data_IF_534071611728
#
_entry.id   IF_534071611728
#
_cell.length_a   1.000
_cell.length_b   1.000
_cell.length_c   1.000
_cell.angle_alpha   90.00
_cell.angle_beta   90.00
_cell.angle_gamma   90.00
#
_symmetry.space_group_name_H-M   'P 1'
#
loop_
_entity.id
_entity.type
_entity.pdbx_description
1 polymer ?
#
# COMPACT_ATOMS: atom_id res chain seq x y z
N UNK A 1 -16.53 45.29 27.63
CA UNK A 1 -17.47 43.53 27.18
C UNK A 1 -16.00 42.48 26.43
N UNK A 2 -15.30 42.20 27.56
CA UNK A 2 -14.48 41.40 26.93
C UNK A 2 -14.77 39.54 27.26
N UNK A 3 -15.21 39.57 25.82
CA UNK A 3 -15.29 37.73 26.13
C UNK A 3 -14.41 37.07 25.73
N UNK A 4 -13.51 37.12 26.67
CA UNK A 4 -12.71 35.67 26.90
C UNK A 4 -13.36 34.18 26.86
N UNK A 5 -12.93 33.30 25.37
CA UNK A 5 -13.06 32.12 25.13
C UNK A 5 -12.53 31.39 25.68
N UNK A 6 -13.20 30.81 26.99
CA UNK A 6 -12.16 29.35 27.57
C UNK A 6 -11.55 28.77 26.99
N UNK A 7 -10.00 28.80 27.87
CA UNK A 7 -9.20 28.36 27.61
C UNK A 7 -9.34 26.36 27.56
N UNK A 8 -10.58 26.06 27.43
CA UNK A 8 -10.99 24.36 27.57
C UNK A 8 -11.20 23.78 26.43
N UNK A 9 -11.39 24.96 25.28
CA UNK A 9 -10.95 24.14 23.99
C UNK A 9 -10.28 23.47 23.35
N UNK A 10 -8.93 24.18 23.75
CA UNK A 10 -7.48 23.36 22.92
C UNK A 10 -7.45 21.67 23.57
N UNK A 11 -8.29 21.58 24.57
CA UNK A 11 -7.69 20.50 25.43
C UNK A 11 -8.43 19.19 25.27
N UNK A 12 -9.57 19.04 24.09
CA UNK A 12 -10.80 18.20 24.00
C UNK A 12 -10.07 18.16 22.11
N UNK A 13 -9.35 18.69 21.93
CA UNK A 13 -8.89 18.00 19.91
C UNK A 13 -7.74 16.74 20.47
N UNK A 14 -7.39 16.40 21.41
CA UNK A 14 -6.51 15.18 21.60
C UNK A 14 -7.37 13.86 20.28
N UNK A 15 -8.05 14.02 19.60
CA UNK A 15 -8.99 12.90 18.86
C UNK A 15 -7.76 12.19 18.58
N UNK A 16 -6.97 10.93 19.72
CA UNK A 16 -6.20 10.06 19.00
C UNK A 16 -6.41 9.80 17.79
N UNK A 17 -5.42 10.60 16.68
CA UNK A 17 -5.35 10.22 15.47
C UNK A 17 -4.81 8.76 14.91
N UNK A 18 -5.24 8.35 13.53
CA UNK A 18 -4.25 7.25 13.11
C UNK A 18 -3.29 7.90 13.13
N UNK A 19 -1.85 7.86 13.79
CA UNK A 19 -0.48 8.17 13.85
C UNK A 19 0.45 7.37 13.37
N UNK A 20 0.28 5.98 13.41
CA UNK A 20 1.13 4.92 13.15
C UNK A 20 0.31 3.89 12.23
N UNK A 21 0.89 3.73 10.52
CA UNK A 21 0.64 2.93 9.73
C UNK A 21 1.65 2.41 9.21
N UNK A 22 1.71 1.16 9.28
CA UNK A 22 2.10 0.32 8.54
C UNK A 22 2.07 -0.56 7.14
N UNK A 23 2.10 -0.09 6.32
CA UNK A 23 1.97 -0.80 4.53
C UNK A 23 3.01 -1.91 4.45
N UNK A 24 2.37 -3.34 4.22
CA UNK A 24 2.92 -4.32 3.74
C UNK A 24 2.95 -4.96 2.21
N UNK A 25 3.77 -4.93 1.54
CA UNK A 25 3.72 -5.24 -0.10
C UNK A 25 4.36 -6.52 0.08
N UNK A 26 3.42 -7.67 -0.41
CA UNK A 26 3.13 -9.19 0.24
C UNK A 26 4.19 -9.79 -1.48
N UNK A 27 4.73 -10.14 -1.43
CA UNK A 27 6.08 -11.15 -2.20
C UNK A 27 6.64 -12.10 -1.68
N UNK A 28 6.87 -13.31 -2.20
CA UNK A 28 8.17 -13.91 -1.88
C UNK A 28 9.42 -13.39 -1.27
N UNK A 29 9.58 -13.70 0.46
CA UNK A 29 10.51 -13.56 0.53
C UNK A 29 12.13 -14.93 0.54
N UNK A 30 13.36 -14.29 0.88
CA UNK A 30 14.54 -14.78 0.43
C UNK A 30 14.74 -16.47 1.25
N UNK A 31 14.06 -16.10 2.50
CA UNK A 31 13.71 -17.97 2.90
C UNK A 31 12.93 -18.97 1.42
N UNK A 32 12.53 -17.88 1.41
CA UNK A 32 11.77 -19.26 -0.09
C UNK A 32 12.66 -19.29 -1.47
N UNK A 33 13.31 -18.34 -1.53
CA UNK A 33 14.30 -18.51 -2.73
C UNK A 33 15.42 -19.67 -2.26
N UNK A 34 15.65 -19.43 -1.40
CA UNK A 34 17.28 -20.63 -0.72
C UNK A 34 16.48 -22.17 -0.75
N UNK A 35 15.31 -22.16 -0.57
CA UNK A 35 14.78 -23.48 -0.53
C UNK A 35 14.29 -24.48 -2.05
N UNK A 36 14.96 -24.02 -3.03
CA UNK A 36 14.47 -24.80 -4.14
C UNK A 36 14.46 -24.06 -5.07
N UNK A 37 13.19 -23.03 -4.53
CA UNK A 37 11.96 -22.83 -5.82
C UNK A 37 12.84 -21.58 -6.51
N UNK A 38 14.15 -22.17 -7.57
CA UNK A 38 14.95 -21.24 -7.93
C UNK A 38 14.74 -20.28 -9.23
N UNK A 39 13.58 -20.88 -10.17
CA UNK A 39 13.91 -20.37 -11.38
C UNK A 39 12.63 -19.63 -12.07
N UNK A 40 11.21 -19.40 -11.29
CA UNK A 40 10.45 -18.37 -11.51
C UNK A 40 9.75 -17.37 -11.36
N UNK A 41 9.81 -17.14 -10.12
CA UNK A 41 9.10 -15.95 -9.47
C UNK A 41 9.73 -15.64 -8.40
N UNK A 42 11.49 -15.66 -8.32
CA UNK A 42 12.29 -14.66 -7.88
C UNK A 42 12.91 -13.47 -8.59
N UNK A 43 12.52 -13.09 -10.18
CA UNK A 43 13.07 -12.71 -11.04
C UNK A 43 12.00 -11.34 -11.01
N UNK A 44 10.83 -11.14 -10.72
CA UNK A 44 9.97 -10.07 -10.61
C UNK A 44 10.06 -9.08 -9.55
N UNK A 45 10.77 -9.04 -8.69
CA UNK A 45 10.40 -7.82 -7.20
C UNK A 45 10.71 -6.15 -8.14
N UNK A 46 9.78 -5.61 -7.55
CA UNK A 46 9.80 -4.19 -8.21
C UNK A 46 9.66 -3.47 -6.40
N UNK A 47 10.18 -2.24 -6.54
CA UNK A 47 9.96 -0.75 -5.70
C UNK A 47 8.32 -0.99 -5.35
N UNK A 48 7.62 -0.98 -3.97
CA UNK A 48 6.28 -0.83 -3.86
C UNK A 48 5.78 0.27 -4.27
N UNK A 49 5.83 0.95 -5.51
CA UNK A 49 5.61 2.26 -6.08
C UNK A 49 4.09 2.30 -5.75
N UNK A 50 2.76 1.14 -5.74
CA UNK A 50 1.46 1.59 -5.24
C UNK A 50 1.36 1.73 -3.69
N UNK A 51 2.25 1.63 -3.17
CA UNK A 51 2.12 2.10 -1.60
C UNK A 51 2.71 3.00 -1.27
N UNK A 52 4.37 3.46 -2.19
CA UNK A 52 4.48 4.78 -1.96
C UNK A 52 3.81 6.13 -2.35
N UNK A 53 3.17 5.89 -3.51
CA UNK A 53 1.94 6.59 -4.08
C UNK A 53 1.00 6.99 -2.68
N UNK A 54 0.55 5.92 -2.19
CA UNK A 54 -0.47 5.95 -1.55
C UNK A 54 0.22 6.29 -0.33
N UNK A 55 1.26 6.82 0.61
CA UNK A 55 1.61 6.76 1.22
C UNK A 55 1.80 8.47 1.12
N UNK A 56 2.46 9.07 0.19
CA UNK A 56 2.65 9.99 -0.44
C UNK A 56 1.19 11.22 -0.21
N UNK A 57 0.72 10.51 -0.57
CA UNK A 57 -0.98 10.96 -0.66
C UNK A 57 -1.26 11.44 0.58
N UNK A 58 -1.42 10.33 1.41
CA UNK A 58 -1.80 10.67 2.66
C UNK A 58 -0.57 11.20 3.41
N UNK A 59 0.63 11.20 3.81
CA UNK A 59 1.03 12.48 4.37
C UNK A 59 0.93 13.43 3.47
N UNK A 60 0.42 13.95 2.54
CA UNK A 60 -0.07 15.61 2.44
C UNK A 60 -1.20 15.65 2.85
N UNK A 61 -2.34 14.86 3.60
CA UNK A 61 -3.51 15.34 4.21
C UNK A 61 -3.12 15.70 5.82
N UNK A 62 -2.18 14.06 5.94
CA UNK A 62 -2.15 13.60 7.37
C UNK A 62 -0.48 13.49 7.78
N UNK A 63 0.10 15.08 7.63
CA UNK A 63 1.79 14.89 7.73
C UNK A 63 2.44 14.91 9.08
N UNK A 64 1.42 14.13 9.89
CA UNK A 64 2.04 14.22 11.33
C UNK A 64 1.72 12.30 11.38
N UNK A 65 1.35 11.32 10.54
CA UNK A 65 0.79 10.23 10.65
C UNK A 65 2.36 9.34 10.20
N UNK A 66 2.98 9.08 10.99
CA UNK A 66 4.21 8.02 10.62
C UNK A 66 3.50 6.67 9.87
N UNK A 67 4.43 6.82 8.45
CA UNK A 67 4.03 5.52 7.68
C UNK A 67 5.60 4.74 7.57
N UNK A 68 5.30 2.99 7.62
CA UNK A 68 6.30 2.75 7.27
C UNK A 68 5.99 1.59 6.32
N UNK A 69 6.99 0.96 5.26
CA UNK A 69 6.72 0.51 4.46
C UNK A 69 7.48 -1.08 5.01
N UNK A 70 6.99 -2.12 4.80
CA UNK A 70 7.64 -3.68 4.89
C UNK A 70 7.66 -4.47 3.60
N UNK A 71 8.32 -4.44 2.55
CA UNK A 71 8.57 -5.44 2.02
C UNK A 71 9.31 -6.48 1.57
N UNK A 72 8.59 -7.81 1.74
CA UNK A 72 8.69 -8.86 1.79
C UNK A 72 9.83 -9.50 0.90
N UNK A 73 9.85 -9.16 -0.12
CA UNK A 73 11.15 -9.30 -0.97
C UNK A 73 12.32 -9.37 -0.51
N UNK A 74 12.75 -8.21 0.55
CA UNK A 74 13.61 -7.81 0.87
C UNK A 74 14.02 -8.28 2.03
N UNK A 75 12.88 -8.86 2.49
CA UNK A 75 13.05 -9.68 3.73
C UNK A 75 14.10 -10.65 3.74
N UNK A 76 14.45 -11.54 5.07
CA UNK A 76 15.25 -12.61 4.73
C UNK A 76 13.88 -13.35 5.46
N UNK A 77 13.40 -13.03 6.35
CA UNK A 77 12.28 -13.80 7.22
C UNK A 77 11.24 -12.91 7.33
N UNK A 78 10.44 -12.77 6.31
CA UNK A 78 9.53 -12.01 6.10
C UNK A 78 8.36 -12.12 7.78
N UNK A 79 8.10 -13.13 7.99
CA UNK A 79 7.65 -13.15 9.36
C UNK A 79 8.19 -12.74 10.77
N UNK A 80 9.46 -13.01 10.99
CA UNK A 80 9.85 -12.35 11.67
C UNK A 80 10.13 -11.14 12.04
N UNK A 81 10.25 -10.64 10.77
CA UNK A 81 10.60 -9.00 10.60
C UNK A 81 9.39 -8.42 10.67
N UNK A 82 7.76 -8.73 10.06
CA UNK A 82 7.57 -8.62 10.12
C UNK A 82 6.53 -8.24 11.64
N UNK A 83 6.49 -9.37 12.48
CA UNK A 83 6.63 -9.46 14.39
C UNK A 83 7.38 -8.61 14.91
N UNK A 84 8.48 -8.28 14.52
CA UNK A 84 9.16 -7.52 15.33
C UNK A 84 8.86 -6.20 15.11
N UNK A 85 8.55 -5.89 13.53
CA UNK A 85 7.96 -4.33 13.11
C UNK A 85 6.68 -4.02 13.90
N UNK A 86 5.42 -4.74 13.68
CA UNK A 86 4.26 -5.22 14.91
C UNK A 86 4.64 -4.45 16.02
N UNK A 87 5.39 -5.13 17.08
CA UNK A 87 5.66 -5.20 18.38
C UNK A 87 6.70 -3.58 18.78
N UNK A 88 7.78 -3.45 18.14
CA UNK A 88 8.46 -1.95 18.11
C UNK A 88 7.30 -0.84 17.90
N UNK A 89 6.72 -0.77 16.43
CA UNK A 89 6.38 0.23 15.78
C UNK A 89 4.79 0.55 16.30
N UNK A 90 4.05 -0.66 16.90
CA UNK A 90 2.81 -0.44 17.47
C UNK A 90 1.90 0.28 16.30
N UNK A 91 1.79 -0.79 14.96
CA UNK A 91 0.95 0.33 14.14
C UNK A 91 -0.65 -0.07 14.46
N UNK A 92 -1.53 1.14 14.14
CA UNK A 92 -3.24 1.25 14.43
C UNK A 92 -3.69 1.04 12.89
N UNK A 93 -2.99 1.00 12.25
CA UNK A 93 -3.64 0.34 10.54
C UNK A 93 -2.81 -0.40 9.91
N UNK A 94 -2.40 -1.21 9.83
CA UNK A 94 -2.17 -2.40 9.02
C UNK A 94 -2.82 -2.40 7.58
N UNK A 95 -1.95 -2.12 6.34
CA UNK A 95 -2.41 -2.27 4.58
C UNK A 95 -1.69 -3.13 4.32
N UNK A 96 -2.20 -4.34 3.59
CA UNK A 96 -1.44 -5.50 2.85
C UNK A 96 -1.74 -5.73 1.36
N UNK A 97 -0.82 -5.17 0.55
CA UNK A 97 -1.08 -5.38 -0.78
C UNK A 97 -0.58 -6.56 -1.38
N UNK A 98 -1.38 -7.50 -2.43
CA UNK A 98 -0.65 -8.57 -2.75
C UNK A 98 -1.31 -8.54 -4.26
N UNK A 99 -0.13 -9.04 -4.53
CA UNK A 99 -0.64 -10.07 -5.93
C UNK A 99 -1.64 -11.30 -6.10
N UNK A 100 -1.74 -11.75 -6.98
CA UNK A 100 -3.08 -12.99 -6.86
C UNK A 100 -1.91 -14.36 -6.27
N UNK A 101 -0.70 -14.11 -7.27
CA UNK A 101 0.18 -15.04 -7.36
C UNK A 101 0.45 -15.12 -5.96
N UNK A 102 0.81 -14.69 -4.87
CA UNK A 102 1.35 -14.20 -3.47
C UNK A 102 -0.23 -14.63 -2.37
N UNK A 103 -1.43 -14.97 -2.88
CA UNK A 103 -2.62 -15.19 -2.06
C UNK A 103 -2.07 -16.30 -0.86
N UNK A 104 -1.29 -17.25 -0.90
CA UNK A 104 -1.32 -17.99 0.53
C UNK A 104 -0.81 -17.41 1.46
N UNK A 105 0.23 -16.59 0.95
CA UNK A 105 1.34 -15.41 1.74
C UNK A 105 0.58 -14.81 2.39
N UNK A 106 -0.34 -13.81 1.61
CA UNK A 106 -0.81 -12.86 1.98
C UNK A 106 -2.05 -13.76 3.65
N UNK A 107 -3.30 -14.29 3.00
CA UNK A 107 -3.28 -14.92 4.05
C UNK A 107 -2.61 -15.42 5.47
N UNK A 108 -1.48 -16.18 5.27
CA UNK A 108 -0.54 -16.38 5.88
C UNK A 108 -0.41 -15.41 7.09
N UNK A 109 0.59 -14.08 6.58
CA UNK A 109 0.67 -12.84 7.30
C UNK A 109 -0.06 -11.98 8.05
N UNK A 110 -1.80 -12.35 7.37
CA UNK A 110 -2.75 -11.76 8.09
C UNK A 110 -3.33 -12.25 9.24
N UNK A 111 -3.24 -14.13 8.85
CA UNK A 111 -3.63 -14.37 10.55
C UNK A 111 -2.18 -14.29 11.75
N UNK A 112 -0.92 -14.10 11.11
CA UNK A 112 0.22 -13.66 11.89
C UNK A 112 -0.44 -12.62 12.68
N UNK A 113 -0.78 -11.13 11.75
CA UNK A 113 -0.83 -10.30 12.36
C UNK A 113 -2.18 -10.20 13.30
N UNK A 114 -3.06 -10.85 12.77
CA UNK A 114 -4.61 -10.70 14.15
C UNK A 114 -4.03 -11.71 15.18
N UNK A 115 -3.16 -12.34 15.21
CA UNK A 115 -2.62 -13.30 16.14
C UNK A 115 -1.77 -12.25 17.21
N UNK A 116 -1.00 -11.31 16.46
CA UNK A 116 0.00 -10.75 17.62
C UNK A 116 -0.57 -9.16 17.68
N UNK A 117 -1.79 -8.70 17.18
CA UNK A 117 -2.74 -7.20 17.43
C UNK A 117 -3.95 -7.79 17.34
N UNK A 118 -5.02 -8.31 17.80
CA UNK A 118 -6.53 -8.69 17.81
C UNK A 118 -7.01 -7.54 17.15
N UNK A 119 -6.65 -6.23 17.78
CA UNK A 119 -7.56 -5.17 17.22
C UNK A 119 -7.01 -3.70 16.32
N UNK A 120 -6.10 -4.40 15.25
CA UNK A 120 -5.48 -3.58 14.71
C UNK A 120 -6.48 -3.04 13.21
N UNK A 121 -6.71 -2.06 13.31
CA UNK A 121 -7.85 -2.48 11.60
C UNK A 121 -6.45 -2.92 10.38
N UNK A 122 -7.25 -3.87 10.01
CA UNK A 122 -6.45 -4.66 9.06
C UNK A 122 -6.93 -4.29 7.48
N UNK A 123 -6.46 -3.95 6.83
CA UNK A 123 -6.89 -3.42 5.57
C UNK A 123 -5.99 -4.48 4.10
N UNK A 124 -6.99 -4.62 3.01
CA UNK A 124 -6.18 -5.29 1.88
C UNK A 124 -6.23 -4.37 0.31
N UNK A 125 -5.35 -4.67 0.16
CA UNK A 125 -5.39 -3.32 -1.11
C UNK A 125 -4.66 -4.01 -2.79
N UNK A 126 -4.91 -3.71 -3.69
CA UNK A 126 -4.09 -4.30 -5.27
C UNK A 126 -4.80 -5.30 -5.89
N UNK A 127 -4.26 -5.83 -6.47
CA UNK A 127 -4.72 -7.09 -7.62
C UNK A 127 -5.50 -7.95 -6.88
N UNK A 128 -4.85 -8.68 -5.79
CA UNK A 128 -5.49 -9.73 -5.25
C UNK A 128 -6.48 -9.83 -4.06
N UNK A 129 -6.80 -8.42 -3.16
CA UNK A 129 -7.99 -7.94 -2.69
C UNK A 129 -8.98 -7.31 -3.45
N UNK A 130 -8.49 -7.08 -4.56
CA UNK A 130 -9.77 -6.42 -5.54
C UNK A 130 -10.56 -7.36 -6.25
N UNK A 131 -9.58 -8.44 -6.59
CA UNK A 131 -10.25 -9.86 -7.25
C UNK A 131 -11.05 -10.69 -6.19
N UNK A 132 -10.74 -10.53 -5.00
CA UNK A 132 -10.98 -11.70 -4.43
C UNK A 132 -11.58 -11.12 -3.20
N UNK A 133 -11.85 -10.25 -2.65
CA UNK A 133 -12.86 -9.64 -1.58
C UNK A 133 -13.71 -10.29 -0.93
N UNK A 134 -14.52 -11.36 -1.86
CA UNK A 134 -15.68 -12.03 -0.81
C UNK A 134 -14.86 -13.31 0.31
N UNK A 135 -13.51 -13.94 -0.42
CA UNK A 135 -13.19 -14.71 0.11
C UNK A 135 -12.26 -14.16 1.69
N UNK A 136 -11.77 -12.53 1.63
CA UNK A 136 -11.36 -12.22 2.48
C UNK A 136 -11.87 -11.70 3.48
N UNK A 137 -12.49 -10.77 2.91
CA UNK A 137 -13.30 -9.49 4.04
C UNK A 137 -14.06 -10.53 5.33
N UNK A 138 -13.85 -10.38 6.49
CA UNK A 138 -14.15 -10.88 7.59
C UNK A 138 -13.14 -12.07 7.66
N UNK A 139 -12.87 -12.80 6.71
CA UNK A 139 -11.96 -14.01 7.32
C UNK A 139 -9.93 -13.91 7.42
N UNK A 140 -9.94 -12.41 6.86
CA UNK A 140 -8.59 -12.23 7.01
C UNK A 140 -8.30 -10.60 7.27
N UNK A 141 -9.03 -9.79 6.20
CA UNK A 141 -9.12 -8.49 6.58
C UNK A 141 -10.24 -7.92 6.61
N UNK A 142 -10.52 -6.75 7.46
CA UNK A 142 -11.53 -5.94 8.02
C UNK A 142 -12.36 -5.12 6.54
N UNK A 143 -11.82 -4.47 6.04
CA UNK A 143 -11.91 -4.24 4.79
C UNK A 143 -10.46 -4.52 3.35
N UNK A 144 -11.37 -4.66 2.51
CA UNK A 144 -10.70 -4.19 0.96
C UNK A 144 -11.05 -3.37 0.42
N UNK A 145 -9.72 -2.70 -0.31
CA UNK A 145 -9.98 -1.00 -1.15
C UNK A 145 -9.70 -2.11 -2.58
N UNK A 146 -10.92 -1.88 -3.45
CA UNK A 146 -11.00 -2.12 -4.94
C UNK A 146 -10.76 -1.54 -5.77
N UNK A 147 -9.53 -1.61 -6.58
CA UNK A 147 -9.28 -0.58 -7.71
C UNK A 147 -7.88 0.21 -7.30
N UNK A 148 -7.57 1.63 -7.44
CA UNK A 148 -6.37 2.46 -7.13
C UNK A 148 -7.30 3.14 -5.98
N UNK A 149 -6.39 3.20 -5.32
CA UNK A 149 -6.29 3.47 -3.52
C UNK A 149 -5.62 4.65 -3.21
N UNK A 150 -5.47 5.34 -3.60
CA UNK A 150 -4.71 6.65 -2.93
C UNK A 150 -5.93 7.76 -2.49
N UNK A 151 -7.01 8.17 -3.05
CA UNK A 151 -8.38 8.64 -3.07
C UNK A 151 -9.20 7.88 -1.75
N UNK A 152 -8.96 7.04 -2.08
CA UNK A 152 -9.88 5.73 -1.13
C UNK A 152 -8.72 5.72 0.56
N UNK A 153 -7.25 5.67 0.27
CA UNK A 153 -6.61 5.44 1.63
C UNK A 153 -6.94 6.87 2.36
N UNK A 154 -7.04 7.96 1.29
CA UNK A 154 -6.74 9.09 2.63
C UNK A 154 -8.25 9.43 2.73
N UNK A 155 -9.34 8.97 2.75
CA UNK A 155 -10.59 9.25 2.92
C UNK A 155 -10.66 8.37 4.17
N UNK A 156 -9.76 6.95 4.12
CA UNK A 156 -9.74 5.89 5.15
C UNK A 156 -9.56 6.72 6.21
N UNK A 157 -8.10 7.55 6.20
CA UNK A 157 -7.73 7.64 7.29
C UNK A 157 -8.19 8.73 7.60
N UNK A 158 -8.88 9.49 6.96
CA UNK A 158 -9.96 10.43 7.62
C UNK A 158 -10.52 10.07 8.42
N UNK A 159 -11.65 8.91 8.16
CA UNK A 159 -12.72 8.45 8.55
C UNK A 159 -12.35 7.88 9.65
N UNK A 160 -11.49 6.66 9.69
CA UNK A 160 -10.83 6.38 11.18
C UNK A 160 -10.42 7.34 12.42
N UNK A 161 -9.74 8.54 11.79
CA UNK A 161 -9.26 9.63 12.56
C UNK A 161 -10.44 10.16 13.30
N UNK A 162 -11.77 10.11 12.61
CA UNK A 162 -13.15 10.98 13.12
C UNK A 162 -13.84 10.04 14.10
N UNK A 163 -13.89 9.03 13.51
CA UNK A 163 -15.13 8.00 14.30
C UNK A 163 -14.56 6.61 14.79
N UNK A 164 -13.23 6.63 14.27
CA UNK A 164 -12.65 5.27 15.45
C UNK A 164 -13.28 4.00 15.00
N UNK A 165 -13.98 3.61 13.81
CA UNK A 165 -14.05 2.55 13.30
C UNK A 165 -14.51 2.87 11.77
N UNK A 166 -14.46 1.52 11.16
CA UNK A 166 -14.08 1.24 9.63
C UNK A 166 -15.48 1.81 8.90
N UNK A 167 -15.40 2.63 7.97
CA UNK A 167 -16.75 3.01 7.59
C UNK A 167 -17.49 1.81 6.39
N UNK A 168 -18.45 1.87 6.13
CA UNK A 168 -18.99 0.87 5.91
C UNK A 168 -19.85 1.44 4.65
N UNK A 169 -19.83 2.27 3.79
CA UNK A 169 -20.27 2.49 2.87
C UNK A 169 -18.80 3.96 1.79
N UNK A 170 -17.73 3.70 2.48
CA UNK A 170 -16.44 4.04 1.80
C UNK A 170 -16.67 3.22 0.78
N UNK A 171 -16.45 4.79 -0.68
CA UNK A 171 -16.25 4.93 -1.92
C UNK A 171 -15.09 3.91 -2.49
N UNK A 172 -15.23 2.61 -3.10
CA UNK A 172 -13.67 1.89 -3.67
C UNK A 172 -13.12 0.95 -2.39
N UNK A 173 -14.49 0.36 -1.69
CA UNK A 173 -14.03 -0.69 -0.51
C UNK A 173 -15.08 -1.55 -0.99
N UNK A 174 -14.66 -2.82 0.07
CA UNK A 174 -15.89 -3.85 0.35
C UNK A 174 -15.49 -4.48 1.70
N UNK A 175 -16.69 -4.50 2.58
CA UNK A 175 -16.01 -4.54 3.79
C UNK A 175 -17.76 -5.18 4.41
N UNK A 176 -17.57 -6.16 5.32
CA UNK A 176 -18.16 -6.97 6.12
C UNK A 176 -19.84 -6.09 6.65
N UNK A 177 -20.84 -5.91 6.76
CA UNK A 177 -22.06 -5.29 7.36
C UNK A 177 -22.72 -6.69 7.73
N UNK A 178 -23.21 -6.50 8.70
CA UNK A 178 -23.99 -7.61 9.39
C UNK A 178 -23.82 -9.13 8.71
N UNK A 179 -22.88 -9.33 8.79
CA UNK A 179 -22.48 -10.95 8.42
C UNK A 179 -22.38 -10.81 6.73
N UNK A 180 -22.53 -9.88 6.34
CA UNK A 180 -22.79 -10.27 4.48
C UNK A 180 -21.53 -8.90 4.44
N UNK A 181 -20.94 -9.93 2.64
CA UNK A 181 -20.02 -8.68 2.31
C UNK A 181 -20.37 -7.72 1.83
N UNK A 182 -20.42 -6.61 1.89
CA UNK A 182 -21.06 -5.48 1.18
C UNK A 182 -19.70 -4.72 0.11
N UNK A 183 -19.74 -5.09 -1.01
CA UNK A 183 -19.08 -4.01 -2.00
C UNK A 183 -19.80 -3.11 -2.26
N UNK A 184 -19.32 -1.88 -1.88
CA UNK A 184 -19.48 -0.32 -1.85
C UNK A 184 -19.74 0.44 -3.21
N UNK A 185 -20.01 1.34 -3.69
CA UNK A 185 -19.81 2.12 -4.85
C UNK A 185 -18.47 2.12 -5.46
N UNK A 186 -18.09 1.49 -6.87
CA UNK A 186 -16.91 1.85 -7.43
C UNK A 186 -16.55 3.51 -7.33
N UNK A 187 -15.08 3.53 -7.37
CA UNK A 187 -14.39 4.87 -7.56
C UNK A 187 -14.07 5.00 -9.14
N UNK A 188 -14.47 6.32 -9.52
CA UNK A 188 -14.34 6.92 -10.99
C UNK A 188 -12.47 6.63 -11.01
N UNK A 189 -12.13 6.46 -12.02
CA UNK A 189 -10.76 6.11 -12.42
C UNK A 189 -10.37 7.59 -12.17
N UNK A 190 -8.77 7.54 -11.84
CA UNK A 190 -8.17 8.59 -11.50
C UNK A 190 -7.52 9.89 -12.99
N UNK A 191 -8.57 10.58 -13.36
CA UNK A 191 -8.47 10.70 -15.36
C UNK A 191 -6.87 11.41 -15.06
N UNK A 192 -6.40 12.08 -14.25
CA UNK A 192 -5.34 12.89 -13.98
C UNK A 192 -4.22 12.78 -12.82
N UNK A 193 -3.02 11.50 -13.40
CA UNK A 193 -2.05 10.75 -12.58
C UNK A 193 -1.13 12.19 -11.85
N UNK A 194 -1.06 13.22 -12.86
CA UNK A 194 -0.05 14.57 -12.28
C UNK A 194 -0.87 15.28 -10.82
N UNK A 195 -2.31 14.93 -10.44
CA UNK A 195 -2.79 15.08 -9.18
C UNK A 195 -2.00 14.58 -7.67
N UNK A 196 -1.53 13.06 -8.27
CA UNK A 196 -0.59 12.51 -7.46
C UNK A 196 0.54 13.34 -6.89
N UNK A 197 0.83 13.25 -5.39
CA UNK A 197 2.43 13.28 -5.17
C UNK A 197 3.36 12.58 -5.85
N UNK A 198 4.44 12.66 -6.24
CA UNK A 198 5.46 11.84 -6.13
C UNK A 198 5.88 10.77 -5.45
N UNK A 199 6.29 9.27 -5.75
CA UNK A 199 6.13 8.24 -4.80
C UNK A 199 7.45 8.78 -4.19
N UNK A 200 6.98 8.20 -2.28
CA UNK A 200 8.07 8.54 -1.32
C UNK A 200 9.40 7.57 -1.69
N UNK A 201 10.29 7.92 -2.26
CA UNK A 201 11.06 7.19 -1.84
C UNK A 201 12.37 7.21 -0.70
N UNK A 202 11.83 7.81 0.16
CA UNK A 202 12.65 7.98 1.27
C UNK A 202 12.06 6.55 2.47
N UNK A 203 10.55 6.11 2.34
CA UNK A 203 9.83 5.12 3.23
C UNK A 203 11.03 4.02 2.63
N UNK A 204 11.81 3.64 1.95
CA UNK A 204 12.25 2.29 1.52
C UNK A 204 13.68 2.91 1.21
N UNK A 205 14.86 1.39 1.41
CA UNK A 205 16.24 1.50 1.27
C UNK A 205 16.32 0.89 -0.51
N UNK A 206 16.24 1.28 -0.99
CA UNK A 206 16.69 1.13 -2.40
C UNK A 206 18.05 0.09 -2.87
N UNK A 207 18.84 -0.14 -1.77
CA UNK A 207 20.14 -1.10 -1.16
C UNK A 207 19.47 -2.57 -0.99
N UNK A 208 18.35 -2.33 -0.19
CA UNK A 208 17.67 -3.83 -0.06
C UNK A 208 17.51 -4.86 -0.76
N UNK A 209 16.98 -4.19 -2.22
CA UNK A 209 16.85 -4.63 -3.60
C UNK A 209 18.05 -5.21 -4.37
N UNK A 210 19.66 -5.03 -3.81
CA UNK A 210 20.38 -5.72 -4.06
C UNK A 210 20.34 -7.19 -4.77
N UNK A 211 20.63 -7.48 -5.51
CA UNK A 211 20.59 -8.82 -5.79
C UNK A 211 19.34 -9.84 -6.00
N UNK A 212 18.26 -8.72 -5.93
CA UNK A 212 17.00 -9.38 -6.57
C UNK A 212 16.15 -9.28 -7.78
N UNK A 213 16.15 -10.27 -8.19
CA UNK A 213 16.16 -10.76 -9.92
C UNK A 213 15.01 -9.26 -10.07
N UNK A 214 15.40 -8.96 -11.37
CA UNK A 214 14.12 -8.17 -12.10
C UNK A 214 14.14 -7.94 -13.62
N UNK A 215 13.01 -8.65 -14.13
CA UNK A 215 13.21 -8.27 -16.03
C UNK A 215 13.96 -7.05 -16.15
N UNK A 216 13.74 -5.72 -15.82
CA UNK A 216 14.52 -4.93 -16.59
C UNK A 216 15.89 -4.67 -16.31
N UNK A 217 16.43 -5.53 -15.83
CA UNK A 217 17.99 -5.22 -15.47
C UNK A 217 18.87 -7.03 -15.17
N UNK A 218 19.06 -7.15 -16.51
CA UNK A 218 20.38 -8.53 -16.19
C UNK A 218 21.64 -7.94 -15.84
N UNK A 219 21.75 -7.65 -14.56
CA UNK A 219 23.16 -7.58 -13.51
C UNK A 219 23.96 -6.53 -13.55
N UNK A 220 22.79 -5.69 -13.35
CA UNK A 220 23.18 -4.26 -12.49
C UNK A 220 22.35 -3.93 -11.03
N UNK A 221 23.03 -3.23 -9.90
CA UNK A 221 22.36 -3.45 -8.55
C UNK A 221 21.97 -2.22 -8.27
N UNK A 222 21.91 -1.36 -9.60
CA UNK A 222 20.92 -0.09 -9.32
C UNK A 222 19.84 0.32 -10.41
N UNK A 223 18.62 0.10 -9.67
CA UNK A 223 17.28 0.07 -11.05
C UNK A 223 16.38 0.78 -9.92
N UNK A 224 15.59 1.46 -10.57
CA UNK A 224 14.98 2.75 -10.01
C UNK A 224 13.85 2.46 -11.12
N UNK A 225 12.42 1.89 -9.84
CA UNK A 225 11.47 1.64 -10.96
C UNK A 225 10.65 3.33 -11.25
N UNK A 226 9.60 3.66 -11.97
CA UNK A 226 9.12 4.77 -12.39
C UNK A 226 7.91 4.47 -13.30
N UNK A 227 6.81 5.23 -13.06
CA UNK A 227 5.32 4.80 -13.55
C UNK A 227 4.96 5.90 -14.42
N UNK A 228 5.26 5.78 -15.74
CA UNK A 228 5.45 7.19 -16.80
C UNK A 228 3.72 6.72 -17.33
N UNK A 229 2.57 5.74 -16.43
CA UNK A 229 1.65 5.49 -17.21
C UNK A 229 0.78 4.85 -16.60
N UNK A 230 -0.43 4.91 -16.36
CA UNK A 230 -1.30 3.65 -15.47
C UNK A 230 -2.48 3.18 -16.95
N UNK A 231 -3.04 2.17 -16.61
CA UNK A 231 -3.64 1.45 -17.28
C UNK A 231 -3.46 1.05 -19.09
N UNK A 232 -4.58 -0.24 -19.52
CA UNK A 232 -4.09 -0.57 -20.72
C UNK A 232 -5.73 -0.45 -21.45
N UNK A 233 -5.56 -0.56 -22.61
CA UNK A 233 -6.58 -0.19 -23.11
C UNK A 233 -6.60 -1.57 -24.02
N UNK A 234 -5.95 -2.89 -23.97
CA UNK A 234 -5.79 -4.39 -24.41
C UNK A 234 -7.10 -4.86 -23.84
N UNK A 235 -7.84 -5.59 -24.30
CA UNK A 235 -8.77 -6.44 -23.92
C UNK A 235 -8.47 -8.24 -23.98
N UNK A 236 -7.19 -8.45 -23.56
CA UNK A 236 -6.28 -9.88 -23.78
C UNK A 236 -7.43 -10.71 -22.94
N UNK A 237 -8.01 -11.65 -22.87
CA UNK A 237 -8.25 -12.75 -22.80
C UNK A 237 -8.08 -13.29 -20.88
N UNK A 238 -6.43 -13.63 -20.88
CA UNK A 238 -5.54 -13.91 -19.77
C UNK A 238 -5.43 -12.92 -18.89
N UNK A 239 -5.92 -11.74 -19.76
CA UNK A 239 -5.30 -10.45 -18.18
C UNK A 239 -6.09 -10.59 -17.23
N UNK A 240 -5.58 -10.49 -16.14
CA UNK A 240 -6.44 -10.03 -14.87
C UNK A 240 -7.21 -8.71 -14.76
N UNK A 241 -6.66 -7.75 -15.90
CA UNK A 241 -7.63 -6.30 -15.60
C UNK A 241 -8.00 -5.86 -14.70
N UNK A 242 -7.41 -5.75 -13.47
CA UNK A 242 -7.24 -4.91 -12.43
C UNK A 242 -7.46 -3.11 -13.02
N UNK A 243 -6.97 -2.52 -14.12
CA UNK A 243 -6.77 -1.38 -14.28
C UNK A 243 -7.83 -0.95 -15.38
N UNK A 244 -7.31 0.40 -15.37
CA UNK A 244 -8.75 1.56 -16.39
C UNK A 244 -8.29 0.63 -17.58
N UNK A 245 -9.26 0.64 -18.64
CA UNK A 245 -9.54 -0.05 -20.29
C UNK A 245 -9.10 1.46 -20.56
N UNK A 246 -8.51 2.75 -19.76
CA UNK A 246 -7.96 3.57 -20.93
C UNK A 246 -6.67 3.60 -20.31
N UNK A 247 -5.70 4.46 -20.91
CA UNK A 247 -4.39 4.77 -20.53
C UNK A 247 -4.25 6.11 -20.38
N UNK A 248 -3.87 6.19 -19.22
CA UNK A 248 -3.42 7.78 -18.38
C UNK A 248 -1.97 7.79 -18.73
N UNK A 249 -1.40 8.97 -18.82
CA UNK A 249 0.14 8.93 -19.35
C UNK A 249 0.06 10.53 -18.02
N UNK A 250 1.75 10.31 -17.10
CA UNK A 250 2.22 11.41 -16.59
C UNK A 250 2.24 12.58 -17.48
N UNK A 251 2.76 13.31 -17.16
CA UNK A 251 3.78 14.70 -17.66
C UNK A 251 5.02 14.10 -18.06
N UNK A 252 5.52 14.41 -19.51
CA UNK A 252 6.61 13.91 -19.97
C UNK A 252 7.96 15.14 -18.74
N UNK A 253 7.27 16.14 -18.33
CA UNK A 253 8.57 17.33 -17.45
C UNK A 253 8.67 16.37 -15.62
N UNK A 254 7.35 15.96 -15.15
CA UNK A 254 7.64 15.06 -14.35
C UNK A 254 8.17 13.90 -13.98
N UNK A 255 7.75 12.93 -15.23
CA UNK A 255 8.97 11.98 -15.04
C UNK A 255 10.71 12.60 -15.37
N UNK A 256 10.87 12.99 -16.40
CA UNK A 256 11.97 13.66 -16.28
C UNK A 256 12.70 14.55 -14.91
N UNK A 257 11.94 15.23 -14.39
CA UNK A 257 12.17 15.78 -13.02
C UNK A 257 12.49 14.36 -11.93
N UNK A 258 11.46 13.57 -11.59
CA UNK A 258 11.60 12.15 -11.07
C UNK A 258 13.13 11.55 -11.43
N UNK A 259 12.99 11.42 -12.57
CA UNK A 259 14.74 10.60 -13.33
C UNK A 259 15.32 11.59 -12.61
N UNK A 260 15.58 13.13 -12.83
CA UNK A 260 16.64 13.72 -12.53
C UNK A 260 17.28 13.53 -10.77
N UNK A 261 16.09 13.72 -9.96
CA UNK A 261 16.28 13.01 -8.88
C UNK A 261 16.75 12.17 -8.31
N UNK A 262 16.64 11.03 -8.87
CA UNK A 262 17.16 9.59 -8.96
C UNK A 262 18.53 9.41 -9.15
N UNK A 263 19.03 10.60 -10.58
CA UNK A 263 20.39 10.29 -11.17
C UNK A 263 20.84 11.40 -9.60
N UNK A 264 21.03 12.38 -9.35
CA UNK A 264 21.13 13.29 -8.36
C UNK A 264 21.26 12.68 -7.32
N UNK A 265 20.30 12.74 -6.38
CA UNK A 265 20.11 12.18 -5.38
C UNK A 265 20.57 11.04 -4.92
N UNK A 266 20.18 9.78 -5.61
CA UNK A 266 20.43 8.31 -5.64
C UNK A 266 21.51 7.56 -6.23
N UNK A 267 22.29 8.48 -7.11
CA UNK A 267 23.04 7.52 -8.08
C UNK A 267 22.64 6.85 -9.10
N UNK A 268 21.56 6.55 -9.14
CA UNK A 268 20.97 5.45 -10.20
C UNK A 268 21.28 6.10 -11.33
N UNK A 269 21.91 5.54 -12.71
CA UNK A 269 22.51 5.99 -13.94
C UNK A 269 21.22 5.09 -14.97
#
# INVERSE_FOLDING_TARGET
>A
MGFTVPSNLMFLERLMSIERILLVDIELDRTTTEQGMEYQVAGNTHHPLGLMYLASSAKQVFPNTEIKILHTATCYDSEKELVALLESFQPQLVGLRCLSLFQTQFKYLAKVIRAKMPSVFLIGGGPYPSSSYLEIVGSYVDLAVIGEGEKTFVELIGSLTKIKTLPTDLVGTAVLVNGEIKKNESRPVLENIDELPAPNYDLINVKDYKGTYNHAYLGNDKCVFLESSRGCTYKCYYCHAALSKTVRRRSPDLVIEEMSEHYHKRGTR
#
